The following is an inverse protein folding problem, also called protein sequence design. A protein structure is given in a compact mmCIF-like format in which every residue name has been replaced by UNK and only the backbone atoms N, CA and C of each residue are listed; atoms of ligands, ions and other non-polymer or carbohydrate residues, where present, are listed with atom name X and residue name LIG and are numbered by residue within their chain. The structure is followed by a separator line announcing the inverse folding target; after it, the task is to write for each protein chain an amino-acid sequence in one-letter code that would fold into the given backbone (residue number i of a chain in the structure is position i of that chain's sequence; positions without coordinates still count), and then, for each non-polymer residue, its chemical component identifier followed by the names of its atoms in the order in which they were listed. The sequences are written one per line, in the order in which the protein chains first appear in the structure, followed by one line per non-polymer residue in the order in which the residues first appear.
data_IF_457352929082
#
_entry.id   IF_457352929082
#
_cell.length_a   1.000
_cell.length_b   1.000
_cell.length_c   1.000
_cell.angle_alpha   90.00
_cell.angle_beta   90.00
_cell.angle_gamma   90.00
#
_symmetry.space_group_name_H-M   'P 1'
#
loop_
_entity.id
_entity.type
_entity.pdbx_description
1 polymer ?
#
# COMPACT_ATOMS: atom_id res chain seq x y z
N UNK A 1 -5.80 66.57 -19.03
CA UNK A 1 -6.44 65.33 -19.31
C UNK A 1 -5.74 63.95 -18.58
N UNK A 2 -4.49 63.92 -17.93
CA UNK A 2 -3.65 62.71 -17.51
C UNK A 2 -3.71 62.21 -16.08
N UNK A 3 -4.48 62.66 -15.14
CA UNK A 3 -4.81 62.11 -14.46
C UNK A 3 -5.89 60.90 -13.86
N UNK A 4 -6.55 60.95 -14.95
CA UNK A 4 -7.35 59.23 -15.76
C UNK A 4 -6.73 58.38 -15.94
N UNK A 5 -5.49 58.69 -17.09
CA UNK A 5 -4.72 57.67 -17.52
C UNK A 5 -3.73 56.81 -16.12
N UNK A 6 -3.54 57.50 -15.09
CA UNK A 6 -2.16 56.91 -13.87
C UNK A 6 -3.49 56.45 -13.14
N UNK A 7 -4.61 56.87 -12.73
CA UNK A 7 -5.32 55.72 -11.79
C UNK A 7 -6.06 54.31 -12.76
N UNK A 8 -5.94 54.54 -13.97
CA UNK A 8 -6.31 53.09 -14.39
C UNK A 8 -5.17 52.16 -14.98
N UNK A 9 -3.94 52.86 -14.75
CA UNK A 9 -2.73 51.74 -14.54
C UNK A 9 -2.53 51.60 -13.60
N UNK A 10 -2.84 51.81 -12.07
CA UNK A 10 -3.05 51.56 -10.91
C UNK A 10 -3.71 50.47 -10.38
N UNK A 11 -5.26 50.47 -11.13
CA UNK A 11 -6.04 49.27 -10.98
C UNK A 11 -5.65 48.31 -11.94
N UNK A 12 -4.91 48.13 -13.06
CA UNK A 12 -4.39 47.03 -13.87
C UNK A 12 -3.12 46.61 -13.12
N UNK A 13 -2.17 47.34 -12.40
CA UNK A 13 -1.14 46.56 -11.69
C UNK A 13 -1.76 45.68 -10.52
N UNK A 14 -2.69 46.56 -9.99
CA UNK A 14 -3.39 45.67 -8.66
C UNK A 14 -4.06 44.19 -8.92
N UNK A 15 -4.64 44.63 -10.11
CA UNK A 15 -5.76 43.28 -10.49
C UNK A 15 -4.58 42.26 -10.73
N UNK A 16 -3.96 42.48 -11.65
CA UNK A 16 -2.56 41.73 -11.83
C UNK A 16 -1.74 40.68 -10.75
N UNK A 17 -0.87 41.67 -9.74
CA UNK A 17 -0.88 41.75 -8.72
C UNK A 17 -1.85 40.40 -7.79
N UNK A 18 -2.70 40.87 -7.53
CA UNK A 18 -4.35 40.17 -7.47
C UNK A 18 -4.55 38.71 -7.80
N UNK A 19 -4.47 38.68 -9.01
CA UNK A 19 -4.79 37.09 -9.91
C UNK A 19 -3.56 36.32 -10.14
N UNK A 20 -2.11 37.32 -10.08
CA UNK A 20 -0.94 36.70 -9.33
C UNK A 20 -0.84 36.02 -8.06
N UNK A 21 -1.57 36.14 -7.41
CA UNK A 21 -1.62 35.90 -5.56
C UNK A 21 -2.30 34.67 -5.42
N UNK A 22 -3.41 34.74 -5.86
CA UNK A 22 -4.50 33.50 -6.34
C UNK A 22 -4.16 32.51 -7.49
N UNK A 23 -3.27 32.72 -8.06
CA UNK A 23 -3.09 31.89 -8.70
C UNK A 23 -1.65 30.92 -7.57
N UNK A 24 -1.08 31.98 -7.55
CA UNK A 24 0.09 31.01 -6.39
C UNK A 24 -0.62 30.53 -5.73
N UNK A 25 -1.45 30.79 -4.51
CA UNK A 25 -2.55 30.15 -3.60
C UNK A 25 -3.02 29.24 -3.73
N UNK A 26 -3.42 28.56 -5.27
CA UNK A 26 -4.14 27.54 -6.20
C UNK A 26 -3.09 26.73 -6.36
N UNK A 27 -1.84 26.93 -6.66
CA UNK A 27 -0.95 26.23 -6.86
C UNK A 27 -0.42 25.50 -5.96
N UNK A 28 -0.03 26.37 -4.95
CA UNK A 28 0.52 25.50 -3.18
C UNK A 28 -0.74 24.96 -3.20
N UNK A 29 -2.43 25.04 -3.26
CA UNK A 29 -2.94 24.29 -2.94
C UNK A 29 -3.24 22.80 -2.70
N UNK A 30 -3.44 23.07 -4.64
CA UNK A 30 -3.00 21.80 -5.83
C UNK A 30 -1.70 21.10 -5.37
N UNK A 31 -0.81 21.58 -5.13
CA UNK A 31 0.63 20.82 -4.51
C UNK A 31 0.38 20.49 -2.98
N UNK A 32 -0.15 21.14 -2.42
CA UNK A 32 -0.48 20.32 -0.75
C UNK A 32 -1.18 18.98 -1.23
N UNK A 33 -2.46 19.45 -1.90
CA UNK A 33 -3.07 18.08 -2.15
C UNK A 33 -2.57 17.05 -2.49
N UNK A 34 -1.74 17.32 -4.03
CA UNK A 34 -0.74 16.34 -4.51
C UNK A 34 -0.39 15.57 -3.57
N UNK A 35 0.44 16.34 -2.65
CA UNK A 35 1.28 15.63 -1.63
C UNK A 35 0.66 14.72 -0.96
N UNK A 36 0.15 15.55 -0.26
CA UNK A 36 -1.09 14.48 0.40
C UNK A 36 -2.01 13.18 0.59
N UNK A 37 -2.24 13.28 -0.76
CA UNK A 37 -2.61 11.88 -1.77
C UNK A 37 -1.40 11.03 -2.10
N UNK A 38 -0.27 11.66 -2.44
CA UNK A 38 0.75 10.83 -2.54
C UNK A 38 1.93 10.35 -1.78
N UNK A 39 1.90 11.10 -0.54
CA UNK A 39 2.81 10.51 0.70
C UNK A 39 3.06 9.49 0.92
N UNK A 40 1.31 9.14 1.38
CA UNK A 40 0.86 7.83 2.08
C UNK A 40 1.46 6.61 1.42
N UNK A 41 0.72 6.38 -0.23
CA UNK A 41 2.08 5.46 -0.79
C UNK A 41 2.91 5.09 -1.18
N UNK A 42 3.83 6.36 -1.14
CA UNK A 42 4.90 6.59 -1.43
C UNK A 42 5.80 6.04 0.18
N UNK A 43 5.26 6.32 0.92
CA UNK A 43 5.91 5.97 2.50
C UNK A 43 5.78 4.37 2.74
N UNK A 44 4.59 3.99 2.47
CA UNK A 44 4.01 3.16 2.31
C UNK A 44 5.21 1.45 1.32
N UNK A 45 5.26 2.43 0.66
CA UNK A 45 6.04 1.18 -0.71
C UNK A 45 7.57 1.93 -0.27
N UNK A 46 8.43 3.09 0.46
CA UNK A 46 9.42 3.12 0.88
C UNK A 46 9.42 2.28 2.02
N UNK A 47 8.59 1.92 3.02
CA UNK A 47 8.95 1.26 3.74
C UNK A 47 8.75 -0.64 3.16
N UNK A 48 8.60 -0.60 2.41
CA UNK A 48 8.41 -2.64 2.29
C UNK A 48 9.22 -3.13 0.92
N UNK A 49 9.36 -2.12 0.50
CA UNK A 49 9.95 -2.10 -0.63
C UNK A 49 11.67 -2.83 -0.40
N UNK A 50 12.21 -2.32 0.54
CA UNK A 50 13.60 -2.75 0.60
C UNK A 50 13.45 -4.35 1.45
N UNK A 51 12.53 -5.00 1.49
CA UNK A 51 12.20 -6.41 2.19
C UNK A 51 11.99 -7.24 1.07
N UNK A 52 12.20 -6.75 -0.59
CA UNK A 52 12.72 -7.88 -1.82
C UNK A 52 13.88 -7.86 -2.16
N UNK A 53 14.74 -7.27 -1.32
CA UNK A 53 15.85 -7.80 -1.26
C UNK A 53 16.98 -8.40 0.71
N UNK A 54 16.24 -7.96 1.11
CA UNK A 54 16.64 -7.97 2.28
C UNK A 54 15.36 -8.80 3.29
N UNK A 55 16.03 -9.89 4.24
CA UNK A 55 14.87 -10.48 5.12
C UNK A 55 14.64 -9.43 6.38
N UNK A 56 13.04 -9.46 6.34
CA UNK A 56 12.67 -8.46 7.28
C UNK A 56 13.19 -9.07 8.83
N UNK A 57 13.31 -8.90 9.73
CA UNK A 57 14.38 -8.80 11.22
C UNK A 57 12.79 -9.46 11.91
N UNK A 58 11.77 -8.97 11.75
CA UNK A 58 10.48 -9.23 12.28
C UNK A 58 9.27 -9.24 11.64
N UNK A 59 8.10 -9.54 12.01
CA UNK A 59 7.08 -9.54 11.25
C UNK A 59 5.77 -8.87 12.52
N UNK A 60 4.32 -8.35 12.04
CA UNK A 60 3.51 -8.22 13.33
C UNK A 60 3.32 -9.20 13.86
N UNK A 61 2.86 -10.08 13.38
CA UNK A 61 2.86 -11.96 13.87
C UNK A 61 4.02 -12.23 14.72
N UNK A 62 5.67 -12.18 14.04
CA UNK A 62 6.28 -12.11 15.58
C UNK A 62 6.49 -10.97 16.97
N UNK A 63 6.68 -10.44 16.42
CA UNK A 63 6.02 -9.23 17.25
C UNK A 63 4.91 -9.64 18.45
N UNK A 64 3.78 -9.77 17.73
CA UNK A 64 2.81 -10.19 18.57
C UNK A 64 3.11 -11.37 19.83
N UNK A 65 3.27 -12.60 18.85
CA UNK A 65 3.93 -14.01 19.23
C UNK A 65 5.05 -13.35 21.10
N UNK A 66 6.25 -12.94 20.82
CA UNK A 66 6.71 -12.52 21.93
C UNK A 66 6.32 -11.94 23.09
N UNK A 67 5.21 -10.75 22.66
CA UNK A 67 4.85 -10.33 23.60
C UNK A 67 3.85 -11.02 24.34
N UNK A 68 2.82 -11.87 23.53
CA UNK A 68 1.89 -12.24 24.08
C UNK A 68 2.69 -13.49 25.23
N UNK A 69 3.73 -14.32 24.63
CA UNK A 69 4.04 -15.77 24.99
C UNK A 69 5.74 -15.81 25.63
N UNK A 70 6.33 -14.49 25.70
CA UNK A 70 7.93 -15.04 25.49
C UNK A 70 8.59 -15.85 24.89
N UNK A 71 7.51 -15.94 23.71
CA UNK A 71 8.12 -17.15 22.80
C UNK A 71 9.86 -16.89 22.32
N UNK A 72 10.61 -17.59 22.22
CA UNK A 72 12.08 -17.73 21.52
C UNK A 72 11.59 -17.76 19.87
N UNK A 73 11.56 -17.11 19.14
CA UNK A 73 11.56 -17.27 17.79
C UNK A 73 12.50 -17.59 17.10
N UNK A 74 12.86 -19.00 16.68
CA UNK A 74 14.01 -19.07 15.46
C UNK A 74 13.11 -18.74 13.67
N UNK A 75 13.81 -17.79 13.18
CA UNK A 75 13.82 -17.36 11.89
C UNK A 75 14.71 -17.43 11.20
N UNK A 76 14.57 -18.14 9.92
CA UNK A 76 15.56 -18.81 9.24
C UNK A 76 15.39 -18.32 7.98
N UNK A 77 15.80 -17.56 7.12
CA UNK A 77 15.60 -17.37 5.80
C UNK A 77 16.17 -18.51 4.83
N UNK A 78 14.99 -18.90 4.50
CA UNK A 78 15.99 -20.25 2.94
C UNK A 78 15.02 -19.80 1.71
N UNK A 79 15.92 -19.34 0.61
CA UNK A 79 15.94 -18.84 -0.92
C UNK A 79 14.96 -19.87 -1.26
N UNK A 80 13.67 -19.62 -2.08
CA UNK A 80 12.64 -20.83 -2.54
C UNK A 80 13.77 -22.03 -3.31
N UNK A 81 14.75 -21.57 -4.07
CA UNK A 81 15.21 -22.92 -4.84
C UNK A 81 15.93 -23.57 -4.15
N UNK A 82 16.22 -23.65 -2.74
CA UNK A 82 16.80 -24.89 -1.90
C UNK A 82 15.90 -25.45 -0.70
N UNK A 83 14.31 -24.31 -1.46
CA UNK A 83 13.19 -25.82 -0.34
C UNK A 83 13.12 -26.71 -1.76
N UNK A 84 12.37 -28.08 -1.14
CA UNK A 84 11.86 -29.15 -2.32
C UNK A 84 11.02 -28.96 -2.70
N UNK A 85 10.76 -28.98 -4.00
CA UNK A 85 9.34 -28.86 -4.93
C UNK A 85 8.02 -29.55 -4.10
N UNK A 86 8.10 -30.48 -3.79
CA UNK A 86 6.82 -31.28 -3.15
C UNK A 86 6.53 -30.46 -1.99
N UNK A 87 7.63 -29.43 -1.15
CA UNK A 87 7.26 -29.01 -0.15
C UNK A 87 5.97 -27.49 -0.34
N UNK A 88 6.53 -27.37 -1.41
CA UNK A 88 6.14 -25.93 -2.17
C UNK A 88 4.59 -26.44 -2.92
N UNK A 89 4.47 -27.53 -3.58
CA UNK A 89 3.18 -28.16 -3.65
C UNK A 89 2.61 -28.60 -2.70
N UNK A 90 2.73 -28.97 -1.52
CA UNK A 90 1.90 -29.51 -0.64
C UNK A 90 1.49 -28.13 0.49
N UNK A 91 2.19 -27.18 -0.10
CA UNK A 91 1.75 -25.44 0.30
C UNK A 91 0.76 -24.98 -0.49
N UNK A 92 0.84 -24.58 -1.40
CA UNK A 92 0.10 -24.18 -2.66
C UNK A 92 -1.27 -25.08 -2.60
N UNK A 93 -1.10 -26.45 -2.61
CA UNK A 93 -2.10 -27.50 -2.73
C UNK A 93 -3.20 -26.88 -1.16
N UNK A 94 -2.79 -27.12 -0.14
CA UNK A 94 -3.38 -27.03 1.26
C UNK A 94 -3.76 -24.78 1.18
N UNK A 95 -2.84 -24.41 1.49
CA UNK A 95 -3.26 -22.56 1.22
C UNK A 95 -3.74 -22.45 0.01
N UNK A 96 -3.15 -22.27 -1.40
CA UNK A 96 -3.68 -21.53 -2.26
C UNK A 96 -3.47 -21.97 -3.26
N UNK A 97 -4.05 -22.61 -3.87
CA UNK A 97 -4.54 -23.59 -5.10
C UNK A 97 -4.16 -23.01 -6.58
N UNK A 98 -5.25 -22.22 -6.82
CA UNK A 98 -4.70 -20.87 -7.57
C UNK A 98 -4.18 -19.80 -7.75
N UNK A 99 -2.77 -19.73 -6.59
CA UNK A 99 -1.60 -18.70 -6.29
C UNK A 99 -0.97 -18.79 -7.90
N UNK A 100 -0.67 -19.45 -8.64
CA UNK A 100 0.31 -18.66 -9.94
C UNK A 100 -0.87 -18.21 -10.94
N UNK A 101 -2.02 -18.08 -10.85
CA UNK A 101 -3.10 -17.67 -11.63
C UNK A 101 -3.82 -15.89 -11.36
N UNK A 102 -3.69 -16.04 -10.09
CA UNK A 102 -4.14 -14.80 -9.82
C UNK A 102 -3.24 -13.39 -9.31
N UNK A 103 -3.62 -12.93 -9.33
CA UNK A 103 -2.37 -11.51 -8.50
C UNK A 103 -2.37 -11.02 -7.22
N UNK A 104 -3.29 -11.72 -5.99
CA UNK A 104 -3.39 -11.81 -4.85
C UNK A 104 -4.60 -11.36 -4.59
N UNK A 105 -5.64 -12.20 -5.29
CA UNK A 105 -6.98 -11.99 -4.87
C UNK A 105 -7.56 -12.72 -5.66
N UNK A 106 -8.28 -13.92 -5.15
CA UNK A 106 -9.19 -15.06 -5.96
C UNK A 106 -10.78 -14.58 -6.21
N UNK A 107 -11.06 -13.55 -6.70
CA UNK A 107 -12.54 -13.58 -6.84
C UNK A 107 -13.33 -14.34 -6.89
N UNK A 108 -13.13 -15.52 -7.41
CA UNK A 108 -13.58 -16.54 -7.69
C UNK A 108 -14.12 -17.20 -6.56
N UNK A 109 -12.82 -17.41 -5.52
CA UNK A 109 -12.89 -18.03 -4.50
C UNK A 109 -13.67 -17.19 -3.37
N UNK A 110 -13.64 -15.87 -3.67
CA UNK A 110 -14.22 -15.35 -2.80
C UNK A 110 -15.82 -14.94 -3.07
N UNK A 111 -16.03 -15.14 -4.07
CA UNK A 111 -17.65 -15.43 -4.96
C UNK A 111 -18.63 -16.49 -4.50
N UNK A 112 -17.55 -17.89 -4.26
CA UNK A 112 -17.52 -19.18 -3.82
C UNK A 112 -17.78 -18.67 -2.48
N UNK A 113 -17.38 -18.79 -1.73
CA UNK A 113 -17.35 -18.34 -0.33
C UNK A 113 -18.36 -17.05 0.14
N UNK A 114 -18.46 -16.68 -0.44
CA UNK A 114 -20.17 -15.71 0.28
C UNK A 114 -21.57 -15.91 -0.43
N UNK A 115 -21.18 -16.98 -1.47
CA UNK A 115 -22.42 -17.98 -1.82
C UNK A 115 -22.77 -19.36 -0.80
N UNK A 116 -21.74 -19.79 -0.18
CA UNK A 116 -21.73 -20.80 0.87
C UNK A 116 -22.27 -20.60 2.17
N UNK A 117 -23.55 -20.30 2.15
CA UNK A 117 -24.54 -19.73 3.74
C UNK A 117 -24.25 -21.02 5.25
N UNK A 118 -23.04 -21.51 5.16
CA UNK A 118 -22.79 -22.14 6.16
C UNK A 118 -21.57 -23.06 6.28
N UNK A 119 -21.42 -23.30 7.38
CA UNK A 119 -19.93 -24.14 8.32
C UNK A 119 -18.89 -24.06 7.12
N UNK A 120 -17.80 -23.45 7.95
CA UNK A 120 -16.66 -23.27 7.51
C UNK A 120 -15.97 -22.99 6.11
N UNK A 121 -15.95 -22.04 5.85
CA UNK A 121 -15.65 -21.49 4.77
C UNK A 121 -14.38 -21.80 4.02
N UNK A 122 -14.42 -22.46 3.01
CA UNK A 122 -12.78 -22.58 2.94
C UNK A 122 -12.03 -21.19 3.12
N UNK A 123 -10.66 -21.78 3.83
CA UNK A 123 -9.87 -20.18 3.91
C UNK A 123 -9.65 -19.22 2.69
N UNK A 124 -10.17 -18.22 2.16
CA UNK A 124 -10.36 -18.05 1.31
C UNK A 124 -9.20 -16.82 1.09
N UNK A 125 -8.48 -17.24 1.67
CA UNK A 125 -7.64 -15.94 2.06
C UNK A 125 -5.75 -16.37 1.41
N UNK A 126 -5.64 -15.62 0.39
CA UNK A 126 -4.57 -15.80 -0.67
C UNK A 126 -3.21 -16.20 -0.17
N UNK A 127 -1.83 -16.70 -0.11
CA UNK A 127 -0.76 -16.39 0.14
C UNK A 127 -0.37 -14.92 0.09
N UNK A 128 -0.59 -14.42 -0.45
CA UNK A 128 -0.45 -12.80 -0.47
C UNK A 128 -0.95 -12.31 0.22
N UNK A 129 -2.12 -11.86 0.79
CA UNK A 129 -3.05 -11.97 1.79
C UNK A 129 -2.34 -12.05 3.22
N UNK A 130 -2.15 -13.62 3.63
CA UNK A 130 -1.66 -13.91 4.36
C UNK A 130 0.06 -12.93 4.61
N UNK A 131 0.34 -13.17 3.62
CA UNK A 131 2.03 -12.15 3.69
C UNK A 131 1.46 -10.91 4.48
N UNK A 132 0.89 -10.13 3.80
CA UNK A 132 0.25 -8.69 3.97
C UNK A 132 -0.11 -8.50 5.42
N UNK A 133 -1.05 -9.85 5.59
CA UNK A 133 -1.44 -9.36 7.02
C UNK A 133 -0.37 -9.82 8.37
N UNK A 134 0.52 -11.01 7.71
CA UNK A 134 1.88 -11.53 8.86
C UNK A 134 2.92 -10.34 8.92
N UNK A 135 3.15 -9.68 7.93
CA UNK A 135 3.99 -7.98 7.89
C UNK A 135 3.80 -7.25 8.86
#
# INVERSE_FOLDING_TARGET
MGSRQRRRQGVRKRRYRARRTLRLQRARRLRALAVACLAPPVLTAALVLPWRWIDPPSSAFMLRERAADGAEIRNDWVPLHEIADPLILCVLAAEDQKFPTHRGFDFASIADALEEDGAQGRGASTISQQVAKNL
#
